data_IF_989590179076
#
_entry.id   IF_989590179076
#
_cell.length_a   1.000
_cell.length_b   1.000
_cell.length_c   1.000
_cell.angle_alpha   90.00
_cell.angle_beta   90.00
_cell.angle_gamma   90.00
#
_symmetry.space_group_name_H-M   'P 1'
#
loop_
_entity.id
_entity.type
_entity.pdbx_description
1 polymer ?
#
# COMPACT_ATOMS: atom_id res chain seq x y z
N UNK A 1 -57.50 1.31 45.91
CA UNK A 1 -56.77 1.23 47.27
C UNK A 1 -55.17 0.98 46.95
N UNK A 2 -54.70 2.04 47.22
CA UNK A 2 -53.41 2.34 47.17
C UNK A 2 -52.12 1.98 46.47
N UNK A 3 -51.74 2.73 46.17
CA UNK A 3 -49.89 3.27 45.82
C UNK A 3 -49.01 2.04 46.54
N UNK A 4 -48.21 1.47 45.55
CA UNK A 4 -46.60 2.14 45.63
C UNK A 4 -46.06 1.99 44.34
N UNK A 5 -45.21 3.01 44.85
CA UNK A 5 -43.94 4.26 43.67
C UNK A 5 -42.76 2.44 43.89
N UNK A 6 -42.21 2.60 43.01
CA UNK A 6 -40.83 1.41 43.08
C UNK A 6 -40.06 2.79 42.45
N UNK A 7 -38.92 3.49 43.03
CA UNK A 7 -37.85 4.47 42.72
C UNK A 7 -37.06 3.35 41.64
N UNK A 8 -36.36 4.47 41.13
CA UNK A 8 -35.29 4.15 40.59
C UNK A 8 -33.55 3.52 41.28
N UNK A 9 -33.84 2.93 42.11
CA UNK A 9 -32.51 2.34 43.23
C UNK A 9 -32.24 1.01 42.90
N UNK A 10 -32.74 0.09 42.91
CA UNK A 10 -32.58 -1.17 42.62
C UNK A 10 -31.96 -1.82 41.35
N UNK A 11 -31.62 -0.85 40.28
CA UNK A 11 -30.88 -1.06 39.08
C UNK A 11 -29.58 -0.86 39.11
N UNK A 12 -28.81 -1.16 40.49
CA UNK A 12 -27.16 -0.55 40.47
C UNK A 12 -26.51 -1.70 40.92
N UNK A 13 -27.44 -2.78 42.00
CA UNK A 13 -26.63 -4.16 42.37
C UNK A 13 -26.51 -4.86 41.76
N UNK A 14 -27.09 -5.58 40.58
CA UNK A 14 -27.16 -6.64 39.10
C UNK A 14 -25.60 -6.87 38.73
N UNK A 15 -24.55 -5.26 38.85
CA UNK A 15 -23.67 -5.44 37.69
C UNK A 15 -22.77 -5.96 38.88
N UNK A 16 -22.38 -6.84 39.65
CA UNK A 16 -21.26 -7.17 39.69
C UNK A 16 -21.45 -8.83 39.90
N UNK A 17 -21.63 -9.62 38.82
CA UNK A 17 -21.18 -10.46 38.43
C UNK A 17 -21.62 -11.06 37.02
N UNK A 18 -20.48 -10.70 36.33
CA UNK A 18 -19.31 -11.01 35.11
C UNK A 18 -18.20 -12.22 35.85
N UNK A 19 -18.67 -13.48 34.87
CA UNK A 19 -17.58 -14.46 35.32
C UNK A 19 -16.37 -14.09 34.58
N UNK A 20 -15.53 -14.64 35.53
CA UNK A 20 -14.03 -14.29 35.21
C UNK A 20 -13.98 -15.64 33.69
N UNK A 21 -12.81 -15.25 32.68
CA UNK A 21 -12.25 -16.11 31.87
C UNK A 21 -11.60 -16.91 32.49
N UNK A 22 -11.52 -18.39 32.14
CA UNK A 22 -10.49 -19.20 32.46
C UNK A 22 -9.09 -19.02 32.33
N UNK A 23 -7.97 -19.28 33.35
CA UNK A 23 -7.05 -18.88 33.14
C UNK A 23 -6.42 -19.97 32.01
N UNK A 24 -5.41 -19.36 30.93
CA UNK A 24 -4.56 -19.56 29.59
C UNK A 24 -3.43 -20.54 30.66
N UNK A 25 -3.69 -21.77 30.00
CA UNK A 25 -2.75 -22.39 30.05
C UNK A 25 -1.37 -22.30 29.65
N UNK A 26 -0.36 -22.23 30.08
CA UNK A 26 1.40 -21.78 29.41
C UNK A 26 1.28 -22.70 28.13
N UNK A 27 1.89 -21.98 26.90
CA UNK A 27 2.61 -23.12 26.26
C UNK A 27 3.90 -22.44 25.90
N UNK A 28 4.80 -23.47 25.73
CA UNK A 28 6.34 -22.63 25.77
C UNK A 28 6.50 -21.92 24.39
N UNK A 29 6.74 -20.73 24.72
CA UNK A 29 7.38 -19.44 23.74
C UNK A 29 8.32 -20.51 22.91
N UNK A 30 8.40 -20.06 21.19
CA UNK A 30 9.78 -20.72 20.37
C UNK A 30 11.01 -19.67 20.64
N UNK A 31 12.52 -20.22 20.64
CA UNK A 31 13.30 -19.22 20.83
C UNK A 31 13.58 -17.58 19.72
N UNK A 32 13.99 -17.15 20.81
CA UNK A 32 14.50 -15.69 19.82
C UNK A 32 15.75 -15.60 19.07
N UNK A 33 15.76 -15.85 18.11
CA UNK A 33 16.58 -15.28 17.54
C UNK A 33 17.59 -13.84 17.57
N UNK A 34 18.69 -13.71 18.49
CA UNK A 34 19.42 -12.48 18.36
C UNK A 34 19.81 -12.10 17.04
N UNK A 35 19.79 -10.85 16.77
CA UNK A 35 20.49 -10.54 15.45
C UNK A 35 20.95 -9.19 16.01
N UNK A 36 22.24 -8.32 15.70
CA UNK A 36 22.39 -7.21 16.53
C UNK A 36 21.99 -5.80 15.59
N UNK A 37 22.27 -4.65 16.02
CA UNK A 37 22.86 -3.69 15.08
C UNK A 37 21.24 -2.54 14.72
N UNK A 38 21.16 -1.63 15.60
CA UNK A 38 20.29 -0.25 15.50
C UNK A 38 21.30 0.70 15.65
N UNK A 39 21.72 1.40 15.02
CA UNK A 39 22.08 3.20 15.22
C UNK A 39 21.28 3.88 14.75
N UNK A 40 20.65 4.90 15.64
CA UNK A 40 19.94 6.13 15.80
C UNK A 40 20.48 7.04 16.51
N UNK A 41 20.84 8.09 15.92
CA UNK A 41 21.60 8.93 16.12
C UNK A 41 20.51 10.20 16.79
N UNK A 42 20.93 10.75 18.06
CA UNK A 42 19.73 11.37 18.72
C UNK A 42 20.26 12.84 18.23
N UNK A 43 19.13 14.05 18.31
CA UNK A 43 19.47 15.13 18.29
C UNK A 43 18.57 16.14 19.26
N UNK A 44 19.50 17.23 20.33
CA UNK A 44 18.88 17.97 21.22
C UNK A 44 18.17 18.50 21.01
N UNK A 45 17.47 18.51 22.87
CA UNK A 45 16.89 19.77 22.73
C UNK A 45 17.46 20.76 23.36
N UNK A 46 16.90 22.28 22.94
CA UNK A 46 17.35 23.42 23.53
C UNK A 46 16.23 24.76 23.65
N UNK A 47 15.72 24.79 24.90
CA UNK A 47 15.66 25.32 25.14
C UNK A 47 16.72 26.87 25.68
N UNK A 48 16.53 28.27 25.14
CA UNK A 48 16.41 29.40 26.40
C UNK A 48 15.94 30.98 25.56
N UNK A 49 14.83 31.26 26.69
CA UNK A 49 14.58 32.90 26.76
C UNK A 49 15.20 34.00 25.74
N UNK A 50 13.57 34.55 25.41
CA UNK A 50 13.75 36.20 25.69
C UNK A 50 14.31 37.19 25.40
N UNK A 51 13.77 38.22 24.60
CA UNK A 51 13.74 39.50 25.17
C UNK A 51 12.68 40.35 24.52
N UNK A 52 12.00 41.44 24.71
CA UNK A 52 11.11 42.22 24.95
C UNK A 52 11.10 43.22 23.26
N UNK A 53 10.19 43.91 23.40
CA UNK A 53 10.07 45.05 21.93
C UNK A 53 10.19 46.42 22.26
N UNK A 54 10.52 47.07 20.66
CA UNK A 54 9.87 48.74 20.95
C UNK A 54 10.82 50.07 20.45
N UNK A 55 10.32 49.95 19.55
CA UNK A 55 10.54 51.59 19.27
C UNK A 55 10.31 51.80 18.07
N UNK A 56 9.18 53.16 17.52
CA UNK A 56 8.91 53.38 16.79
C UNK A 56 9.09 54.70 16.14
N UNK A 57 9.50 54.91 14.70
CA UNK A 57 9.56 56.15 13.89
C UNK A 57 9.43 56.11 12.46
N UNK A 58 8.20 56.36 11.80
CA UNK A 58 7.99 57.91 10.85
C UNK A 58 8.56 58.07 9.51
N UNK A 59 7.87 58.19 8.35
CA UNK A 59 7.57 59.04 7.61
C UNK A 59 7.38 58.72 6.75
N UNK A 60 6.27 59.12 5.70
CA UNK A 60 5.51 59.76 4.51
C UNK A 60 6.30 59.53 3.73
N UNK A 61 5.08 59.41 1.78
CA UNK A 61 3.83 59.90 1.77
C UNK A 61 3.53 59.07 0.56
N UNK A 62 2.31 58.71 -0.26
CA UNK A 62 1.54 59.21 -1.33
C UNK A 62 2.20 58.24 -2.89
N UNK A 63 1.01 58.20 -3.74
CA UNK A 63 0.09 57.99 -4.58
C UNK A 63 -0.55 57.35 -4.95
N UNK A 64 -1.82 56.98 -5.13
CA UNK A 64 -2.76 56.63 -6.39
C UNK A 64 -2.42 55.16 -7.31
N UNK A 65 -3.36 54.22 -7.25
CA UNK A 65 -4.77 54.53 -7.67
C UNK A 65 -5.75 53.07 -7.97
N UNK A 66 -6.80 52.46 -7.45
CA UNK A 66 -8.08 52.83 -7.97
C UNK A 66 -8.54 51.58 -8.70
N UNK A 67 -9.21 51.28 -8.73
CA UNK A 67 -10.72 51.30 -8.30
C UNK A 67 -11.35 49.45 -8.29
N UNK A 68 -12.11 49.57 -6.95
CA UNK A 68 -13.30 48.89 -6.70
C UNK A 68 -14.63 49.55 -7.22
N UNK A 69 -15.86 49.29 -7.50
CA UNK A 69 -17.08 49.44 -8.29
C UNK A 69 -18.08 48.62 -7.28
N UNK A 70 -19.44 49.16 -7.19
CA UNK A 70 -19.57 49.99 -5.74
C UNK A 70 -21.15 49.46 -5.10
N UNK A 71 -21.10 49.64 -3.73
CA UNK A 71 -22.41 49.35 -3.56
C UNK A 71 -23.05 50.94 -2.64
N UNK A 72 -24.22 51.19 -2.82
CA UNK A 72 -24.73 52.33 -2.73
C UNK A 72 -25.95 52.10 -1.96
N UNK A 73 -25.61 53.34 -0.93
CA UNK A 73 -26.39 54.25 -0.18
C UNK A 73 -26.99 54.09 0.88
N UNK A 74 -26.81 55.42 2.19
CA UNK A 74 -27.02 55.49 3.49
C UNK A 74 -28.74 55.91 3.59
N UNK A 75 -29.21 55.26 5.20
CA UNK A 75 -29.35 56.54 6.24
C UNK A 75 -29.60 55.70 7.45
N UNK A 76 -29.86 56.84 8.29
CA UNK A 76 -30.26 56.45 9.39
C UNK A 76 -31.43 56.62 10.29
N UNK A 77 -32.01 56.35 11.68
CA UNK A 77 -32.19 56.94 12.97
C UNK A 77 -33.32 56.19 13.66
N UNK A 78 -33.12 56.13 15.31
CA UNK A 78 -33.96 55.90 15.99
C UNK A 78 -34.44 54.75 16.52
N UNK A 79 -33.90 54.72 17.99
CA UNK A 79 -34.74 54.72 19.00
C UNK A 79 -34.82 53.18 19.65
N UNK A 80 -34.74 52.28 20.76
CA UNK A 80 -35.20 51.65 21.83
C UNK A 80 -36.29 51.58 22.44
N UNK A 81 -36.68 50.46 22.61
CA UNK A 81 -37.55 50.16 23.33
C UNK A 81 -38.24 48.74 23.54
N UNK A 82 -37.99 48.42 24.92
CA UNK A 82 -37.87 47.35 26.19
C UNK A 82 -39.28 46.78 26.07
N UNK A 83 -39.23 45.42 26.37
CA UNK A 83 -40.16 44.16 26.97
C UNK A 83 -41.01 43.38 25.92
N UNK A 84 -41.24 42.22 26.40
CA UNK A 84 -42.10 41.31 26.75
C UNK A 84 -43.18 40.93 25.45
N UNK A 85 -42.77 40.17 24.97
CA UNK A 85 -43.84 38.36 24.86
C UNK A 85 -43.25 37.40 25.23
N UNK A 86 -43.29 36.60 26.67
CA UNK A 86 -43.35 35.22 26.61
C UNK A 86 -44.52 34.90 26.06
N UNK A 87 -44.32 34.09 24.96
CA UNK A 87 -45.06 33.25 24.05
C UNK A 87 -44.88 32.32 24.63
N UNK A 88 -46.31 31.36 24.99
CA UNK A 88 -46.43 30.05 25.26
C UNK A 88 -46.31 29.47 24.21
N UNK A 89 -45.01 28.75 24.18
CA UNK A 89 -44.95 27.68 22.81
C UNK A 89 -45.63 26.53 23.84
N UNK A 90 -47.28 26.43 24.02
CA UNK A 90 -47.65 25.06 24.04
C UNK A 90 -47.65 24.79 22.86
N UNK A 91 -46.28 24.08 22.25
CA UNK A 91 -45.88 22.83 21.05
C UNK A 91 -46.12 21.54 21.93
N UNK A 92 -47.99 21.14 21.48
CA UNK A 92 -48.25 19.80 21.54
C UNK A 92 -47.75 19.12 20.78
N UNK A 93 -46.38 18.79 20.67
CA UNK A 93 -46.18 17.71 19.83
C UNK A 93 -47.00 16.78 19.75
N UNK A 94 -48.20 16.74 18.55
CA UNK A 94 -48.78 15.61 18.00
C UNK A 94 -48.20 15.31 17.37
N UNK A 95 -47.31 14.11 17.23
CA UNK A 95 -46.55 13.52 16.56
C UNK A 95 -47.68 12.37 16.00
N UNK A 96 -47.55 12.42 15.38
CA UNK A 96 -49.19 11.02 14.82
C UNK A 96 -48.15 10.05 15.59
N UNK A 97 -48.84 9.11 16.27
CA UNK A 97 -48.52 7.65 16.66
C UNK A 97 -47.92 6.64 15.29
N UNK A 98 -46.86 6.30 15.41
CA UNK A 98 -45.99 5.97 14.44
C UNK A 98 -47.06 5.35 13.14
N UNK A 99 -47.31 5.76 12.50
CA UNK A 99 -47.58 4.68 10.97
C UNK A 99 -46.98 3.45 12.00
N UNK A 100 -47.19 2.35 12.35
CA UNK A 100 -46.94 0.89 12.08
C UNK A 100 -46.98 1.10 11.04
N UNK A 101 -46.18 1.05 10.35
CA UNK A 101 -45.36 0.25 8.84
C UNK A 101 -45.53 -1.02 8.88
N UNK A 102 -46.09 -1.85 8.00
CA UNK A 102 -46.39 -3.09 8.82
C UNK A 102 -45.67 -4.34 8.25
N UNK A 103 -44.08 -3.78 8.90
CA UNK A 103 -43.20 -4.46 8.99
C UNK A 103 -43.15 -5.05 10.31
N UNK A 104 -43.27 -6.22 10.03
CA UNK A 104 -43.62 -7.53 11.20
C UNK A 104 -42.65 -8.05 11.60
N UNK A 105 -42.28 -6.48 12.67
CA UNK A 105 -41.31 -7.11 13.82
C UNK A 105 -41.71 -7.22 15.05
N UNK A 106 -41.64 -8.70 15.31
CA UNK A 106 -41.99 -8.99 16.83
C UNK A 106 -41.24 -9.04 17.82
N UNK A 107 -41.15 -8.14 18.74
CA UNK A 107 -40.50 -7.88 19.92
C UNK A 107 -40.45 -9.15 21.05
N UNK A 108 -40.98 -10.37 20.78
CA UNK A 108 -40.43 -11.80 21.51
C UNK A 108 -39.52 -12.40 20.55
N UNK A 109 -39.35 -12.15 19.21
CA UNK A 109 -38.19 -13.00 18.31
C UNK A 109 -37.18 -13.18 19.13
N UNK A 110 -36.91 -14.88 18.73
CA UNK A 110 -35.61 -15.40 19.32
C UNK A 110 -34.39 -15.24 18.04
N UNK A 111 -33.62 -15.67 18.21
CA UNK A 111 -32.76 -15.74 16.86
C UNK A 111 -31.43 -16.19 17.71
N UNK A 112 -31.22 -18.05 17.64
CA UNK A 112 -30.37 -18.62 18.02
C UNK A 112 -29.90 -19.64 17.07
N UNK A 113 -28.75 -19.24 15.95
CA UNK A 113 -27.48 -17.67 16.84
C UNK A 113 -27.74 -16.79 16.35
N UNK A 114 -27.25 -16.38 17.43
CA UNK A 114 -27.82 -14.21 17.51
C UNK A 114 -27.32 -13.74 16.00
N UNK A 115 -28.22 -12.95 15.94
CA UNK A 115 -27.73 -12.13 14.46
C UNK A 115 -26.30 -11.05 14.52
N UNK A 116 -25.31 -11.28 13.57
CA UNK A 116 -24.14 -10.88 13.84
C UNK A 116 -24.12 -9.60 12.65
N UNK A 117 -23.43 -8.49 13.36
CA UNK A 117 -23.18 -6.75 12.62
C UNK A 117 -23.94 -5.93 12.75
N UNK A 118 -24.88 -6.22 14.26
CA UNK A 118 -25.49 -5.34 14.58
C UNK A 118 -26.86 -5.61 13.69
N UNK A 119 -27.16 -6.79 12.92
CA UNK A 119 -28.67 -7.59 12.64
C UNK A 119 -29.83 -7.41 13.79
N UNK A 120 -30.81 -6.86 13.50
CA UNK A 120 -32.12 -6.92 14.26
C UNK A 120 -32.92 -8.64 14.02
N UNK A 121 -33.62 -8.94 15.31
CA UNK A 121 -33.79 -9.97 15.15
C UNK A 121 -35.39 -9.55 15.16
N UNK A 122 -36.16 -10.28 13.86
CA UNK A 122 -37.32 -9.46 13.10
C UNK A 122 -38.67 -10.54 13.51
N UNK A 123 -38.36 -11.94 13.16
CA UNK A 123 -39.07 -13.14 13.50
C UNK A 123 -38.06 -13.92 14.16
N UNK A 124 -38.52 -15.35 14.70
CA UNK A 124 -37.24 -16.28 14.98
C UNK A 124 -36.80 -16.71 14.12
N UNK A 125 -35.59 -16.99 14.30
CA UNK A 125 -34.29 -17.23 13.44
C UNK A 125 -34.83 -16.37 12.17
N UNK A 126 -34.69 -15.46 12.35
CA UNK A 126 -35.06 -14.67 10.95
C UNK A 126 -34.52 -12.82 11.45
N UNK A 127 -32.70 -12.82 10.69
CA UNK A 127 -32.70 -11.69 10.92
C UNK A 127 -32.77 -10.51 9.63
N UNK A 128 -32.52 -9.23 10.36
CA UNK A 128 -32.93 -8.11 9.40
C UNK A 128 -31.10 -7.71 9.75
N UNK A 129 -30.24 -7.43 8.38
CA UNK A 129 -28.95 -7.12 8.29
C UNK A 129 -28.72 -5.74 7.99
N UNK A 130 -28.01 -5.08 8.84
CA UNK A 130 -27.41 -3.93 8.66
C UNK A 130 -27.02 -3.40 7.34
N UNK A 131 -26.65 -2.58 6.93
CA UNK A 131 -26.23 -2.12 5.80
C UNK A 131 -25.18 -2.50 4.90
N UNK A 132 -25.00 -3.40 4.26
CA UNK A 132 -23.71 -3.78 3.63
C UNK A 132 -23.43 -5.61 4.83
N UNK A 133 -24.13 -6.18 5.25
CA UNK A 133 -24.15 -7.34 5.49
C UNK A 133 -25.44 -8.07 4.70
N UNK A 134 -24.92 -9.84 4.47
CA UNK A 134 -25.80 -10.92 3.96
C UNK A 134 -25.80 -11.96 5.09
N UNK A 135 -26.66 -12.72 4.44
CA UNK A 135 -26.62 -14.62 5.19
C UNK A 135 -27.81 -14.38 6.27
N UNK A 136 -28.26 -15.92 6.71
CA UNK A 136 -29.08 -15.89 7.69
C UNK A 136 -29.28 -15.38 9.14
N UNK A 137 -27.87 -15.11 9.26
CA UNK A 137 -27.47 -14.59 10.34
C UNK A 137 -26.87 -12.87 10.59
N UNK A 138 -26.48 -12.45 8.86
CA UNK A 138 -25.56 -11.30 8.61
C UNK A 138 -23.98 -11.22 8.82
N UNK A 139 -23.51 -12.94 8.84
CA UNK A 139 -22.43 -13.27 8.83
C UNK A 139 -21.63 -12.53 7.81
N UNK A 140 -22.06 -12.39 6.41
CA UNK A 140 -20.99 -12.24 5.40
C UNK A 140 -21.35 -10.80 5.31
N UNK A 141 -20.22 -10.12 5.20
CA UNK A 141 -19.96 -9.07 4.48
C UNK A 141 -20.26 -8.67 3.27
N UNK A 142 -21.15 -7.76 2.44
CA UNK A 142 -21.08 -7.35 1.32
C UNK A 142 -20.53 -6.16 1.27
N UNK A 143 -19.45 -6.05 -0.05
CA UNK A 143 -18.59 -4.99 -0.37
C UNK A 143 -19.21 -4.62 -1.88
N UNK A 144 -19.90 -3.33 -1.96
CA UNK A 144 -20.21 -2.31 -3.21
C UNK A 144 -19.23 -1.33 -3.75
N UNK A 145 -18.32 -1.09 -4.13
CA UNK A 145 -17.80 -2.12 -5.13
C UNK A 145 -17.51 -3.57 -4.78
N UNK A 146 -17.56 -4.85 -5.31
CA UNK A 146 -17.21 -5.86 -5.21
C UNK A 146 -15.53 -6.17 -5.30
N UNK A 147 -15.71 -7.05 -3.98
CA UNK A 147 -13.84 -6.84 -4.51
C UNK A 147 -13.66 -7.69 -5.66
N UNK A 148 -12.14 -7.14 -6.32
CA UNK A 148 -11.46 -7.80 -7.70
C UNK A 148 -10.43 -8.25 -7.35
N UNK A 149 -10.41 -9.73 -8.33
CA UNK A 149 -8.99 -10.32 -8.25
C UNK A 149 -8.75 -11.49 -7.22
N UNK A 150 -10.12 -12.04 -6.67
CA UNK A 150 -10.23 -12.59 -5.45
C UNK A 150 -9.98 -11.99 -4.79
N UNK A 151 -10.14 -11.19 -4.27
CA UNK A 151 -10.10 -10.20 -2.89
C UNK A 151 -11.50 -10.53 -1.84
N UNK A 152 -11.46 -11.14 -0.64
CA UNK A 152 -12.28 -11.15 0.43
C UNK A 152 -13.05 -9.58 0.73
N UNK A 153 -14.02 -9.73 0.92
CA UNK A 153 -15.00 -8.31 1.69
C UNK A 153 -14.29 -8.62 3.35
N UNK A 154 -14.08 -7.86 4.06
CA UNK A 154 -13.52 -8.05 5.53
C UNK A 154 -15.13 -7.47 5.89
N UNK A 155 -15.63 -6.22 5.45
CA UNK A 155 -16.90 -5.39 5.55
C UNK A 155 -16.71 -4.79 4.87
N UNK A 156 -18.26 -3.78 4.98
CA UNK A 156 -18.76 -2.90 4.36
C UNK A 156 -17.84 -1.97 3.62
N UNK A 157 -17.12 -1.96 2.11
CA UNK A 157 -16.14 -0.83 1.56
C UNK A 157 -14.78 -1.47 2.31
N UNK A 158 -14.37 -2.76 2.56
CA UNK A 158 -13.03 -3.02 2.89
C UNK A 158 -12.60 -4.69 2.09
N UNK A 159 -11.80 -4.55 1.34
CA UNK A 159 -11.46 -5.68 0.56
C UNK A 159 -9.81 -6.20 1.71
N UNK A 160 -9.35 -7.29 2.14
CA UNK A 160 -8.21 -8.13 1.78
C UNK A 160 -8.40 -8.53 0.46
N UNK A 161 -6.97 -7.78 0.11
CA UNK A 161 -6.24 -8.29 -1.51
C UNK A 161 -5.47 -9.48 -1.35
N UNK A 162 -5.73 -10.49 -2.53
CA UNK A 162 -4.70 -11.43 -2.55
C UNK A 162 -2.84 -10.80 -2.76
N UNK A 163 -2.04 -11.66 -2.78
CA UNK A 163 -0.82 -11.46 -3.26
C UNK A 163 -0.37 -10.79 -4.24
N UNK A 164 0.06 -9.33 -4.66
CA UNK A 164 0.21 -8.64 -5.86
C UNK A 164 -1.26 -8.07 -6.33
N UNK A 165 -1.76 -7.94 -5.78
CA UNK A 165 -3.10 -6.71 -5.74
C UNK A 165 -3.16 -5.96 -4.48
N UNK A 166 -3.90 -4.79 -4.95
CA UNK A 166 -3.65 -3.75 -4.06
C UNK A 166 -4.81 -2.41 -4.36
N UNK A 167 -5.27 -1.38 -3.46
CA UNK A 167 -6.08 -0.89 -3.77
C UNK A 167 -7.40 -0.72 -2.78
N UNK A 168 -8.53 0.03 -2.42
CA UNK A 168 -9.68 -0.28 -1.65
C UNK A 168 -10.34 -1.54 -2.20
N UNK A 169 -9.99 -1.84 -3.49
CA UNK A 169 -11.44 -2.95 -3.78
C UNK A 169 -10.46 -4.19 -4.54
N UNK A 170 -9.14 -4.10 -4.34
CA UNK A 170 -8.23 -4.89 -5.29
C UNK A 170 -8.32 -4.81 -6.72
N UNK A 171 -8.29 -3.41 -6.95
CA UNK A 171 -8.44 -3.20 -8.60
C UNK A 171 -6.87 -3.12 -9.17
N UNK A 172 -5.88 -2.94 -8.09
CA UNK A 172 -4.42 -2.40 -8.67
C UNK A 172 -3.93 -3.35 -8.27
N UNK A 173 -2.86 -3.81 -9.77
CA UNK A 173 -1.94 -4.55 -9.84
C UNK A 173 -0.61 -4.45 -9.21
N UNK A 174 0.06 -4.50 -8.27
CA UNK A 174 1.25 -4.66 -7.46
C UNK A 174 2.30 -5.88 -7.70
N UNK A 175 3.51 -5.45 -8.26
CA UNK A 175 4.57 -6.23 -8.29
C UNK A 175 5.40 -6.23 -6.93
N UNK A 176 5.75 -7.46 -6.04
CA UNK A 176 6.98 -7.31 -5.19
C UNK A 176 7.82 -6.71 -5.58
N UNK A 177 8.61 -5.97 -4.93
CA UNK A 177 10.08 -4.99 -5.42
C UNK A 177 9.85 -4.04 -6.72
N UNK A 178 8.63 -4.05 -7.28
CA UNK A 178 8.31 -3.81 -8.46
C UNK A 178 9.18 -4.35 -10.32
N UNK A 179 9.11 -3.69 -11.33
CA UNK A 179 9.61 -4.60 -12.15
C UNK A 179 10.81 -3.53 -12.80
N UNK A 180 11.63 -4.06 -13.18
CA UNK A 180 12.84 -3.19 -13.42
C UNK A 180 12.90 -3.37 -14.72
N UNK A 181 13.51 -2.38 -15.13
CA UNK A 181 14.20 -1.93 -16.75
C UNK A 181 13.57 -1.30 -18.17
N UNK A 182 11.78 -0.55 -17.17
CA UNK A 182 10.74 -0.32 -18.05
C UNK A 182 10.03 -1.69 -18.15
N UNK A 183 9.89 -2.97 -17.12
CA UNK A 183 8.84 -3.93 -17.40
C UNK A 183 7.67 -3.46 -16.66
N UNK A 184 6.54 -3.69 -17.23
CA UNK A 184 5.03 -3.82 -16.87
C UNK A 184 4.33 -4.21 -15.39
N UNK A 185 3.75 -4.21 -14.45
CA UNK A 185 3.51 -5.01 -13.65
C UNK A 185 1.76 -5.69 -13.67
N UNK A 186 1.13 -6.61 -14.57
CA UNK A 186 0.03 -6.98 -15.06
C UNK A 186 -0.20 -8.31 -14.13
N UNK A 187 -1.42 -8.83 -14.14
CA UNK A 187 -1.97 -9.75 -13.66
C UNK A 187 -2.38 -10.67 -14.97
N UNK A 188 -1.29 -11.81 -14.77
CA UNK A 188 -1.74 -12.97 -16.06
C UNK A 188 -2.37 -14.05 -15.29
N UNK A 189 -3.18 -14.70 -15.72
CA UNK A 189 -3.97 -15.81 -14.85
C UNK A 189 -4.27 -15.49 -13.47
N UNK A 190 -4.40 -14.13 -13.34
CA UNK A 190 -5.01 -14.15 -11.65
C UNK A 190 -3.61 -14.05 -11.10
N UNK A 191 -2.59 -14.08 -11.42
CA UNK A 191 -1.22 -13.67 -10.70
C UNK A 191 -0.49 -12.56 -11.08
N UNK A 192 -0.25 -11.41 -10.33
CA UNK A 192 1.11 -10.15 -11.22
C UNK A 192 1.96 -10.66 -11.25
N UNK A 193 2.68 -10.55 -12.44
CA UNK A 193 3.86 -10.62 -12.80
C UNK A 193 4.47 -9.23 -13.55
N UNK A 194 5.61 -9.30 -13.90
CA UNK A 194 6.55 -8.59 -14.56
C UNK A 194 6.26 -9.25 -16.18
N UNK A 195 5.66 -8.01 -17.21
CA UNK A 195 5.77 -8.28 -18.72
C UNK A 195 7.59 -7.80 -18.88
N UNK A 196 7.87 -8.13 -19.13
CA UNK A 196 9.40 -7.83 -19.82
C UNK A 196 9.40 -7.45 -21.01
N UNK A 197 10.14 -6.06 -21.43
CA UNK A 197 10.40 -5.50 -22.87
C UNK A 197 11.07 -7.04 -23.54
N UNK A 198 11.46 -6.59 -24.94
CA UNK A 198 12.27 -8.11 -25.31
C UNK A 198 13.50 -7.91 -25.43
N UNK A 199 14.35 -7.25 -24.59
CA UNK A 199 15.59 -7.02 -24.46
C UNK A 199 16.12 -7.66 -22.83
N UNK A 200 14.91 -7.93 -21.86
CA UNK A 200 15.11 -8.10 -20.72
C UNK A 200 14.38 -9.39 -20.66
N UNK A 201 14.83 -10.49 -19.33
CA UNK A 201 13.66 -11.43 -18.91
C UNK A 201 14.01 -11.59 -17.33
N UNK A 202 13.72 -12.64 -16.59
CA UNK A 202 13.20 -12.60 -15.09
C UNK A 202 12.25 -12.27 -14.73
N UNK A 203 11.39 -12.73 -13.36
CA UNK A 203 10.68 -12.53 -12.99
C UNK A 203 9.92 -10.84 -12.48
N UNK A 204 11.35 -10.34 -12.37
CA UNK A 204 11.59 -8.58 -12.43
C UNK A 204 11.95 -8.03 -13.71
N UNK A 205 12.28 -8.33 -14.86
CA UNK A 205 12.96 -8.05 -15.81
C UNK A 205 14.14 -7.60 -15.52
N UNK A 206 15.18 -8.44 -15.07
CA UNK A 206 16.26 -7.92 -14.15
C UNK A 206 17.75 -8.51 -14.94
N UNK A 207 17.71 -9.58 -15.71
CA UNK A 207 18.22 -10.30 -16.32
C UNK A 207 18.18 -9.81 -17.69
N UNK A 208 19.80 -9.38 -18.53
CA UNK A 208 20.07 -8.65 -20.01
C UNK A 208 19.74 -10.15 -20.51
N UNK A 209 18.95 -9.90 -21.93
CA UNK A 209 18.74 -10.28 -23.25
C UNK A 209 20.08 -10.24 -24.64
N UNK A 210 21.28 -11.65 -24.34
CA UNK A 210 22.10 -11.19 -24.94
C UNK A 210 21.68 -11.75 -26.55
N UNK A 211 20.89 -11.53 -27.85
CA UNK A 211 20.84 -12.58 -29.06
C UNK A 211 21.91 -13.37 -29.24
N UNK A 212 23.10 -12.55 -29.47
CA UNK A 212 23.52 -14.11 -30.04
C UNK A 212 24.85 -14.55 -29.19
N UNK A 213 24.59 -14.41 -27.58
CA UNK A 213 25.07 -15.24 -26.79
C UNK A 213 26.21 -14.20 -26.61
N UNK A 214 26.91 -14.69 -24.84
CA UNK A 214 27.85 -14.12 -24.80
C UNK A 214 29.01 -15.61 -24.46
N UNK A 215 30.25 -15.84 -25.19
CA UNK A 215 30.76 -16.91 -25.31
C UNK A 215 31.74 -16.98 -24.24
N UNK A 216 32.82 -18.06 -24.43
CA UNK A 216 34.01 -18.08 -23.57
C UNK A 216 33.94 -17.47 -22.32
N UNK A 217 32.55 -17.45 -21.84
CA UNK A 217 32.28 -17.48 -19.80
C UNK A 217 31.99 -15.89 -19.85
N UNK A 218 31.81 -14.99 -21.75
CA UNK A 218 31.60 -14.18 -21.36
C UNK A 218 30.26 -13.60 -20.06
N UNK A 219 29.63 -12.29 -19.75
CA UNK A 219 27.81 -12.62 -18.72
C UNK A 219 27.59 -11.12 -19.90
N UNK A 220 26.09 -11.44 -20.15
CA UNK A 220 25.13 -10.59 -20.48
C UNK A 220 25.15 -9.64 -19.12
N UNK A 221 25.46 -8.18 -19.76
CA UNK A 221 25.52 -7.73 -18.62
C UNK A 221 24.65 -6.16 -18.83
N UNK A 222 23.59 -5.97 -20.33
CA UNK A 222 23.03 -5.33 -20.83
C UNK A 222 22.32 -5.82 -22.01
N UNK A 223 21.54 -5.81 -22.34
CA UNK A 223 20.95 -5.83 -23.93
C UNK A 223 21.79 -6.08 -25.18
N UNK A 224 22.18 -7.12 -25.31
CA UNK A 224 23.25 -7.18 -26.50
C UNK A 224 24.74 -6.60 -25.92
N UNK A 225 24.95 -6.76 -24.97
CA UNK A 225 25.99 -6.68 -24.67
C UNK A 225 26.91 -7.63 -23.62
N UNK A 226 27.91 -7.98 -24.07
CA UNK A 226 28.66 -8.62 -23.31
C UNK A 226 29.83 -8.72 -22.58
N UNK A 227 29.89 -8.70 -21.16
CA UNK A 227 31.69 -8.43 -20.67
C UNK A 227 32.07 -9.87 -20.61
N UNK A 228 33.39 -9.85 -21.50
CA UNK A 228 34.33 -10.80 -21.62
C UNK A 228 35.66 -10.83 -20.36
N UNK A 229 35.79 -12.25 -20.32
CA UNK A 229 36.66 -12.86 -19.33
C UNK A 229 38.35 -12.58 -19.89
N UNK A 230 39.36 -12.20 -19.44
CA UNK A 230 40.53 -11.70 -19.49
C UNK A 230 40.58 -12.86 -20.51
N UNK A 231 41.56 -12.14 -22.20
CA UNK A 231 41.95 -12.92 -23.09
C UNK A 231 41.00 -12.87 -24.41
N UNK A 232 39.53 -12.15 -24.03
CA UNK A 232 38.38 -12.20 -24.72
C UNK A 232 37.89 -11.04 -25.31
N UNK A 233 37.92 -10.72 -26.59
CA UNK A 233 37.29 -9.73 -27.06
C UNK A 233 35.85 -9.80 -27.99
N UNK A 234 35.02 -8.60 -28.52
CA UNK A 234 34.13 -8.62 -29.57
C UNK A 234 32.82 -8.61 -28.73
N UNK A 235 31.93 -8.40 -29.32
CA UNK A 235 30.07 -7.81 -28.95
C UNK A 235 29.86 -9.49 -27.96
N UNK A 236 29.96 -11.07 -28.61
CA UNK A 236 30.25 -11.88 -28.27
C UNK A 236 31.02 -13.02 -27.00
N UNK A 237 32.24 -12.00 -26.90
CA UNK A 237 33.09 -12.73 -26.78
C UNK A 237 34.04 -13.93 -26.94
N UNK A 238 34.39 -13.85 -29.01
CA UNK A 238 34.14 -14.77 -29.39
C UNK A 238 36.08 -14.31 -29.91
N UNK A 239 36.50 -13.35 -29.82
CA UNK A 239 38.04 -13.22 -30.50
C UNK A 239 38.63 -13.19 -29.35
N UNK A 240 39.93 -14.49 -29.49
CA UNK A 240 40.55 -14.82 -28.51
C UNK A 240 41.98 -13.11 -28.87
N UNK A 241 42.47 -13.00 -27.49
CA UNK A 241 43.58 -12.01 -27.70
C UNK A 241 44.44 -12.71 -26.95
N UNK A 242 46.19 -12.60 -27.64
CA UNK A 242 46.98 -13.40 -27.01
C UNK A 242 47.96 -12.22 -26.73
N UNK A 243 48.41 -11.98 -25.55
CA UNK A 243 49.18 -11.21 -24.76
C UNK A 243 50.62 -10.50 -25.76
N UNK A 244 50.68 -11.93 -26.25
CA UNK A 244 52.34 -11.85 -27.23
C UNK A 244 51.23 -11.98 -28.83
N UNK A 245 51.82 -11.69 -29.56
CA UNK A 245 51.23 -11.83 -30.80
C UNK A 245 52.11 -12.89 -31.49
N UNK A 246 50.92 -13.63 -32.22
CA UNK A 246 51.48 -15.08 -33.05
C UNK A 246 52.08 -14.57 -34.24
N UNK A 247 53.39 -14.83 -33.94
CA UNK A 247 54.39 -14.63 -35.28
C UNK A 247 53.86 -15.28 -36.89
N UNK A 248 54.36 -14.79 -37.65
CA UNK A 248 54.49 -16.04 -39.30
C UNK A 248 52.82 -16.20 -39.59
N UNK A 249 52.12 -14.92 -39.40
CA UNK A 249 50.67 -15.00 -39.94
C UNK A 249 50.08 -16.22 -38.95
N UNK A 250 50.82 -16.92 -37.81
CA UNK A 250 49.51 -17.36 -36.09
C UNK A 250 48.22 -16.97 -36.35
N UNK A 251 47.25 -17.48 -36.01
CA UNK A 251 45.82 -16.85 -35.21
C UNK A 251 46.18 -17.28 -33.93
N UNK A 252 46.00 -16.11 -33.27
CA UNK A 252 45.50 -16.38 -31.67
C UNK A 252 43.74 -17.03 -31.83
N UNK A 253 43.71 -18.30 -30.92
CA UNK A 253 42.53 -19.30 -30.88
C UNK A 253 42.17 -19.50 -29.89
N UNK A 254 42.62 -19.16 -28.99
CA UNK A 254 42.51 -19.02 -26.93
C UNK A 254 43.50 -17.78 -26.54
N UNK A 255 43.12 -17.44 -25.63
CA UNK A 255 43.76 -16.13 -24.60
C UNK A 255 45.85 -17.60 -24.19
N UNK A 256 46.37 -16.19 -24.91
CA UNK A 256 47.82 -16.79 -25.14
C UNK A 256 47.90 -18.16 -25.97
N UNK A 257 47.34 -18.97 -26.55
CA UNK A 257 47.34 -20.11 -27.91
C UNK A 257 47.36 -19.50 -28.88
N UNK A 258 47.89 -19.43 -29.92
CA UNK A 258 48.70 -19.72 -31.20
C UNK A 258 48.33 -21.03 -32.01
N UNK A 259 47.63 -20.83 -33.25
CA UNK A 259 47.36 -21.65 -34.16
C UNK A 259 48.50 -21.77 -34.99
N UNK A 260 49.28 -22.12 -35.33
CA UNK A 260 50.63 -22.30 -36.29
C UNK A 260 49.96 -22.51 -37.77
N UNK A 261 50.39 -21.53 -39.07
CA UNK A 261 50.74 -22.33 -40.67
C UNK A 261 51.83 -22.90 -40.11
N UNK A 262 51.57 -24.35 -41.13
CA UNK A 262 52.76 -25.06 -41.31
C UNK A 262 53.74 -24.50 -42.47
N UNK A 263 55.06 -24.04 -41.85
CA UNK A 263 55.71 -25.27 -41.31
C UNK A 263 56.27 -24.58 -39.65
N UNK A 264 55.69 -23.24 -39.55
CA UNK A 264 56.03 -23.37 -38.41
C UNK A 264 55.21 -24.11 -37.01
N UNK A 265 55.93 -23.44 -35.69
CA UNK A 265 55.85 -24.40 -34.59
C UNK A 265 56.09 -23.50 -33.40
N UNK A 266 55.87 -23.85 -32.06
CA UNK A 266 56.22 -23.24 -30.81
C UNK A 266 54.65 -22.16 -30.45
N UNK A 267 54.90 -21.79 -28.89
CA UNK A 267 53.48 -21.43 -28.67
C UNK A 267 53.48 -19.65 -29.34
N UNK A 268 53.89 -19.64 -30.16
CA UNK A 268 54.24 -18.08 -30.93
C UNK A 268 54.10 -18.31 -32.54
N UNK A 269 54.51 -19.78 -32.67
CA UNK A 269 55.12 -19.89 -34.30
C UNK A 269 55.70 -19.15 -34.83
N UNK A 270 57.43 -19.50 -33.75
CA UNK A 270 58.45 -18.57 -33.99
C UNK A 270 59.25 -19.69 -34.57
N UNK A 271 59.38 -20.68 -33.80
CA UNK A 271 59.93 -21.85 -34.33
C UNK A 271 59.92 -22.27 -35.95
N UNK A 272 60.49 -22.50 -37.19
CA UNK A 272 60.80 -22.85 -37.79
C UNK A 272 61.06 -25.22 -38.01
N UNK A 273 59.44 -26.09 -38.40
CA UNK A 273 59.86 -27.25 -38.46
C UNK A 273 60.81 -27.99 -39.82
N UNK A 274 61.86 -28.34 -39.23
CA UNK A 274 62.66 -28.49 -40.53
C UNK A 274 61.94 -29.92 -41.09
N UNK A 275 62.10 -29.94 -42.67
CA UNK A 275 61.37 -31.24 -42.95
C UNK A 275 62.71 -32.32 -42.68
N UNK A 276 62.70 -33.48 -42.29
CA UNK A 276 63.53 -34.09 -42.31
C UNK A 276 62.86 -35.12 -43.49
#
# INVERSE_FOLDING_TARGET
>A
MFHANMDCIDLIQSLEKQPQPPPQGDLPAPPHHHHPGREVFPVSSGDFLLLHPSTASLLFTLHLSNKAHPAMFFAPLLFASLMSLAGVCSGGSDAPRGVAVGFVFDLKAKCEPPCEHAGVCIRNNTCFCSRGYEGETCQYANCDPKCKNGGVCLRPGKCRCPPGFGGRYCHKVTCDGGCWNGGECTAVNGVAKCICPSSWAGSKCQEAICPQGCRNGGLCVAPGICSCTEGWLGGACHMAVCSQPCLHGGKCVSPNKCRCRPPFSGPRCEERKKSH
#
